data_IF_686267058384
#
_entry.id   IF_686267058384
#
_cell.length_a   1.000
_cell.length_b   1.000
_cell.length_c   1.000
_cell.angle_alpha   90.00
_cell.angle_beta   90.00
_cell.angle_gamma   90.00
#
_symmetry.space_group_name_H-M   'P 1'
#
loop_
_entity.id
_entity.type
_entity.pdbx_description
1 polymer ?
#
# COMPACT_ATOMS: atom_id res chain seq x y z
N UNK A 1 22.97 -2.26 -8.97
CA UNK A 1 23.75 -2.43 -10.43
C UNK A 1 23.05 -1.38 -10.58
N UNK A 2 23.57 -0.77 -11.83
CA UNK A 2 22.89 0.81 -12.44
C UNK A 2 22.39 -0.21 -13.65
N UNK A 3 21.24 0.33 -14.01
CA UNK A 3 19.90 -0.01 -14.72
C UNK A 3 20.83 1.11 -16.39
N UNK A 4 20.97 0.09 -17.01
CA UNK A 4 21.25 0.47 -18.90
C UNK A 4 19.82 0.46 -19.63
N UNK A 5 19.36 1.31 -19.59
CA UNK A 5 18.01 1.24 -20.75
C UNK A 5 19.07 1.16 -22.33
N UNK A 6 18.10 0.18 -22.92
CA UNK A 6 18.65 0.11 -24.11
C UNK A 6 17.10 1.10 -25.07
N UNK A 7 17.45 1.91 -25.39
CA UNK A 7 16.46 2.98 -26.51
C UNK A 7 16.37 2.54 -27.92
N UNK A 8 17.73 2.86 -28.16
CA UNK A 8 18.38 2.77 -29.74
C UNK A 8 17.61 1.66 -30.64
N UNK A 9 17.15 0.27 -30.00
CA UNK A 9 16.53 -0.84 -30.56
C UNK A 9 15.58 -0.84 -31.13
N UNK A 10 14.61 0.03 -31.41
CA UNK A 10 13.45 0.44 -32.27
C UNK A 10 13.05 -0.23 -33.12
N UNK A 11 14.36 -1.01 -33.89
CA UNK A 11 14.14 -1.52 -35.51
C UNK A 11 13.69 -2.71 -35.84
N UNK A 12 12.47 -2.83 -34.96
CA UNK A 12 11.90 -4.97 -35.07
C UNK A 12 11.05 -4.91 -36.44
N UNK A 13 10.52 -3.64 -37.08
CA UNK A 13 10.08 -3.61 -38.00
C UNK A 13 10.43 -3.53 -39.53
N UNK A 14 11.72 -2.73 -39.18
CA UNK A 14 12.74 -3.23 -40.51
C UNK A 14 13.38 -4.68 -40.63
N UNK A 15 13.69 -4.71 -39.26
CA UNK A 15 14.07 -6.55 -39.58
C UNK A 15 13.07 -7.42 -39.78
N UNK A 16 12.38 -7.26 -39.42
CA UNK A 16 10.81 -8.09 -39.88
C UNK A 16 10.60 -7.88 -41.07
N UNK A 17 10.42 -6.62 -41.82
CA UNK A 17 10.75 -6.54 -43.22
C UNK A 17 11.74 -7.11 -44.08
N UNK A 18 12.87 -6.70 -43.62
CA UNK A 18 13.79 -7.15 -44.45
C UNK A 18 14.03 -9.09 -44.05
N UNK A 19 13.35 -9.59 -43.02
CA UNK A 19 13.66 -10.71 -43.06
C UNK A 19 12.69 -11.81 -44.17
N UNK A 20 11.24 -11.27 -44.20
CA UNK A 20 10.57 -11.57 -45.02
C UNK A 20 10.85 -11.64 -46.38
N UNK A 21 11.39 -9.98 -46.91
CA UNK A 21 11.62 -10.02 -48.22
C UNK A 21 12.78 -11.02 -48.25
N UNK A 22 13.68 -11.54 -47.79
CA UNK A 22 15.01 -12.18 -47.83
C UNK A 22 14.40 -13.18 -48.02
N UNK A 23 13.58 -14.25 -47.28
CA UNK A 23 12.33 -15.19 -47.42
C UNK A 23 12.21 -15.48 -48.80
N UNK A 24 11.40 -14.07 -49.22
CA UNK A 24 11.03 -14.23 -50.63
C UNK A 24 12.49 -14.79 -51.56
N UNK A 25 13.10 -13.83 -51.72
CA UNK A 25 14.33 -13.97 -52.46
C UNK A 25 15.04 -15.03 -52.70
N UNK A 26 14.80 -15.80 -51.68
CA UNK A 26 15.43 -17.25 -51.10
C UNK A 26 14.92 -18.28 -51.60
N UNK A 27 13.25 -18.47 -51.63
CA UNK A 27 12.52 -19.25 -52.29
C UNK A 27 12.58 -19.08 -53.54
N UNK A 28 12.23 -17.73 -54.57
CA UNK A 28 12.84 -17.39 -55.56
C UNK A 28 13.88 -17.74 -56.72
N UNK A 29 15.37 -17.84 -55.66
CA UNK A 29 16.23 -18.18 -55.72
C UNK A 29 17.14 -19.86 -55.90
N UNK A 30 15.94 -20.62 -54.94
CA UNK A 30 15.90 -21.92 -55.09
C UNK A 30 14.80 -22.57 -56.18
N UNK A 31 14.21 -21.92 -56.93
CA UNK A 31 13.15 -22.18 -57.70
C UNK A 31 14.56 -21.99 -59.12
N UNK A 32 14.82 -20.39 -59.09
CA UNK A 32 15.69 -20.51 -60.26
C UNK A 32 17.12 -21.42 -60.93
N UNK A 33 17.82 -21.14 -59.68
CA UNK A 33 18.96 -21.78 -59.39
C UNK A 33 18.73 -23.77 -59.78
N UNK A 34 17.71 -23.97 -59.35
CA UNK A 34 17.65 -25.32 -59.39
C UNK A 34 17.05 -25.86 -61.01
N UNK A 35 16.39 -24.85 -61.74
CA UNK A 35 16.23 -24.77 -63.18
C UNK A 35 17.76 -24.73 -64.13
N UNK A 36 18.98 -24.30 -63.22
CA UNK A 36 19.77 -23.72 -64.17
C UNK A 36 20.72 -24.82 -63.75
N UNK A 37 20.54 -26.00 -62.94
CA UNK A 37 21.52 -26.62 -62.24
C UNK A 37 22.79 -26.09 -61.83
N UNK A 38 22.55 -25.05 -61.07
CA UNK A 38 23.94 -24.43 -60.17
C UNK A 38 23.77 -24.51 -59.07
N UNK A 39 24.73 -25.67 -58.57
CA UNK A 39 24.72 -26.65 -56.89
C UNK A 39 24.94 -25.40 -56.12
N UNK A 40 25.89 -24.41 -56.03
CA UNK A 40 26.76 -23.70 -54.97
C UNK A 40 25.31 -22.97 -54.86
N UNK A 41 24.40 -21.66 -55.42
CA UNK A 41 23.81 -20.92 -54.99
C UNK A 41 22.61 -21.01 -54.54
N UNK A 42 22.46 -22.57 -55.05
CA UNK A 42 21.12 -23.38 -54.46
C UNK A 42 21.73 -23.90 -53.23
N UNK A 43 22.44 -24.45 -52.94
CA UNK A 43 22.82 -24.68 -51.48
C UNK A 43 23.23 -23.81 -50.66
N UNK A 44 23.22 -22.45 -50.98
CA UNK A 44 23.32 -20.79 -50.13
C UNK A 44 21.85 -20.60 -49.95
N UNK A 45 21.10 -20.57 -50.50
CA UNK A 45 19.30 -20.62 -50.66
C UNK A 45 18.97 -21.39 -49.82
N UNK A 46 19.02 -22.43 -49.78
CA UNK A 46 18.71 -23.85 -48.53
C UNK A 46 18.98 -23.60 -47.21
N UNK A 47 20.35 -23.01 -47.38
CA UNK A 47 20.85 -22.69 -46.26
C UNK A 47 20.41 -21.78 -45.08
N UNK A 48 20.49 -20.77 -46.01
CA UNK A 48 19.46 -19.50 -45.59
C UNK A 48 18.32 -19.97 -45.09
N UNK A 49 17.42 -20.27 -45.91
CA UNK A 49 15.91 -21.11 -45.40
C UNK A 49 15.50 -21.54 -44.22
N UNK A 50 17.09 -22.48 -43.60
CA UNK A 50 17.01 -23.70 -42.96
C UNK A 50 17.71 -22.30 -41.73
N UNK A 51 18.14 -21.63 -42.10
CA UNK A 51 18.89 -20.64 -40.36
C UNK A 51 18.26 -19.12 -40.14
N UNK A 52 17.58 -18.82 -42.09
CA UNK A 52 16.86 -17.36 -41.62
C UNK A 52 16.09 -17.24 -40.72
N UNK A 53 15.70 -17.99 -40.01
CA UNK A 53 14.55 -17.23 -38.87
C UNK A 53 14.69 -16.94 -37.52
N UNK A 54 16.40 -17.32 -37.20
CA UNK A 54 16.64 -16.72 -36.16
C UNK A 54 17.09 -15.15 -35.82
N UNK A 55 16.78 -14.81 -36.91
CA UNK A 55 16.53 -13.09 -36.69
C UNK A 55 15.53 -13.00 -36.27
N UNK A 56 14.07 -13.46 -36.25
CA UNK A 56 12.70 -13.42 -35.37
C UNK A 56 12.83 -13.79 -34.18
N UNK A 57 13.89 -14.66 -33.40
CA UNK A 57 13.51 -14.52 -31.82
C UNK A 57 13.78 -13.32 -31.31
N UNK A 58 14.75 -12.59 -31.77
CA UNK A 58 14.95 -11.62 -31.45
C UNK A 58 14.34 -10.26 -31.31
N UNK A 59 12.60 -10.48 -31.81
CA UNK A 59 11.75 -9.48 -32.08
C UNK A 59 11.27 -9.84 -30.49
N UNK A 60 11.16 -8.06 -30.06
CA UNK A 60 10.36 -8.10 -28.65
C UNK A 60 9.37 -7.17 -29.20
N UNK A 61 8.03 -7.36 -28.43
CA UNK A 61 7.09 -6.71 -28.81
C UNK A 61 7.01 -6.09 -26.94
N UNK A 62 6.74 -4.65 -26.66
CA UNK A 62 6.55 -4.00 -25.57
C UNK A 62 5.47 -3.37 -25.43
N UNK A 63 4.33 -3.02 -24.67
CA UNK A 63 3.41 -2.47 -24.29
C UNK A 63 3.72 -1.11 -23.37
N UNK A 64 2.70 -0.38 -23.32
CA UNK A 64 3.25 0.98 -22.81
C UNK A 64 2.92 0.47 -21.15
N UNK A 65 3.90 1.31 -20.42
CA UNK A 65 4.65 0.95 -18.97
C UNK A 65 5.14 -0.61 -18.69
N UNK A 66 5.70 -0.75 -19.83
CA UNK A 66 6.25 -2.20 -19.48
C UNK A 66 8.13 -2.35 -19.71
N UNK A 67 8.42 -3.28 -19.21
CA UNK A 67 9.89 -3.35 -19.20
C UNK A 67 10.29 -4.63 -19.68
N UNK A 68 11.82 -5.03 -19.81
CA UNK A 68 11.60 -5.94 -20.48
C UNK A 68 13.08 -6.52 -19.77
N UNK A 69 13.69 -6.99 -19.23
CA UNK A 69 15.26 -6.97 -18.50
C UNK A 69 15.65 -8.06 -19.23
N UNK A 70 17.01 -7.97 -19.69
CA UNK A 70 17.66 -9.12 -21.04
C UNK A 70 19.10 -9.29 -20.31
N UNK A 71 19.08 -10.64 -20.70
CA UNK A 71 20.08 -11.25 -20.18
C UNK A 71 21.01 -12.16 -20.97
N UNK A 72 22.10 -12.04 -21.24
CA UNK A 72 22.58 -13.00 -22.53
C UNK A 72 23.60 -13.31 -21.97
N UNK A 73 23.85 -15.07 -22.08
CA UNK A 73 24.30 -15.99 -20.94
C UNK A 73 24.75 -15.74 -19.76
N UNK A 74 24.11 -15.31 -19.20
CA UNK A 74 24.21 -14.93 -17.60
C UNK A 74 24.52 -13.29 -17.45
N UNK A 75 25.10 -12.59 -18.35
CA UNK A 75 25.66 -11.46 -17.90
C UNK A 75 24.30 -10.21 -18.38
N UNK A 76 23.73 -9.34 -17.78
CA UNK A 76 22.92 -8.26 -18.17
C UNK A 76 23.64 -7.25 -19.23
N UNK A 77 22.50 -7.22 -20.08
CA UNK A 77 23.42 -6.40 -20.98
C UNK A 77 22.49 -4.87 -21.71
N UNK A 78 20.68 -5.10 -20.18
CA UNK A 78 20.21 -3.89 -19.98
C UNK A 78 18.58 -4.30 -20.29
N UNK A 79 18.25 -2.96 -19.72
CA UNK A 79 16.61 -3.42 -19.89
C UNK A 79 15.98 -2.47 -21.60
N UNK A 80 14.77 -3.16 -21.94
CA UNK A 80 14.01 -2.82 -22.77
C UNK A 80 12.68 -1.53 -21.99
N UNK A 81 12.52 -0.39 -21.75
CA UNK A 81 11.56 0.50 -21.26
C UNK A 81 10.71 1.27 -22.21
N UNK A 82 9.33 1.47 -22.32
CA UNK A 82 8.48 2.01 -22.91
C UNK A 82 8.08 1.07 -24.49
N UNK A 83 7.03 1.60 -24.70
CA UNK A 83 6.29 1.12 -25.70
C UNK A 83 7.33 1.28 -27.18
N UNK A 84 6.70 -0.20 -27.74
CA UNK A 84 7.97 -0.65 -29.05
C UNK A 84 7.73 -1.52 -29.83
N UNK A 85 8.25 -2.12 -31.10
CA UNK A 85 9.11 -3.41 -31.24
C UNK A 85 10.08 -3.29 -31.63
N UNK A 86 10.91 -4.06 -30.87
CA UNK A 86 12.41 -3.57 -30.71
C UNK A 86 13.18 -5.20 -31.23
N UNK A 87 14.51 -4.73 -32.07
CA UNK A 87 14.38 -6.44 -32.10
C UNK A 87 16.09 -6.13 -31.26
N UNK A 88 16.80 -7.19 -30.56
CA UNK A 88 17.62 -7.77 -30.09
C UNK A 88 18.58 -8.59 -30.12
N UNK A 89 19.50 -8.86 -29.86
CA UNK A 89 19.83 -10.50 -30.18
C UNK A 89 18.88 -11.50 -30.08
N UNK A 90 19.00 -12.55 -30.65
CA UNK A 90 18.25 -13.90 -30.60
C UNK A 90 18.68 -14.32 -29.20
N UNK A 91 19.91 -14.92 -28.97
CA UNK A 91 20.45 -15.52 -27.79
C UNK A 91 20.04 -14.55 -26.67
N UNK A 92 19.28 -13.35 -26.04
CA UNK A 92 18.90 -12.20 -25.09
C UNK A 92 17.66 -13.40 -24.28
N UNK A 93 18.06 -13.74 -23.32
CA UNK A 93 16.88 -14.18 -22.59
C UNK A 93 15.77 -13.27 -21.64
N UNK A 94 15.10 -13.32 -21.68
CA UNK A 94 14.33 -12.04 -20.72
C UNK A 94 14.28 -12.71 -19.21
N UNK A 95 14.49 -12.00 -18.10
CA UNK A 95 14.38 -12.84 -16.36
C UNK A 95 13.89 -11.69 -15.64
N UNK A 96 12.41 -12.60 -14.84
CA UNK A 96 11.29 -11.60 -14.29
C UNK A 96 11.46 -13.39 -12.87
N UNK A 97 12.32 -12.92 -11.72
CA UNK A 97 12.30 -13.96 -11.07
C UNK A 97 10.52 -13.14 -10.22
N UNK A 98 9.79 -12.52 -10.28
CA UNK A 98 8.64 -12.41 -9.66
C UNK A 98 7.43 -12.62 -10.74
N UNK A 99 7.82 -13.44 -11.70
CA UNK A 99 6.91 -13.72 -12.38
C UNK A 99 5.77 -13.93 -12.33
N UNK A 100 6.41 -15.60 -11.31
CA UNK A 100 5.47 -16.40 -10.68
C UNK A 100 4.56 -16.22 -9.84
N UNK A 101 4.93 -14.95 -8.93
CA UNK A 101 4.44 -14.83 -7.67
C UNK A 101 3.29 -13.96 -7.88
N UNK A 102 1.85 -14.48 -7.04
CA UNK A 102 0.54 -13.74 -7.13
C UNK A 102 0.69 -13.53 -5.66
N UNK A 103 0.70 -12.12 -4.89
CA UNK A 103 0.14 -11.40 -3.82
C UNK A 103 -0.99 -10.87 -4.42
N UNK A 104 -2.05 -10.26 -3.07
CA UNK A 104 -2.93 -9.53 -3.67
C UNK A 104 -2.81 -8.51 -4.18
N UNK A 105 -2.37 -8.11 -5.10
CA UNK A 105 -1.51 -6.91 -5.83
C UNK A 105 -2.78 -7.11 -6.92
N UNK A 106 -3.19 -5.29 -7.32
CA UNK A 106 -3.95 -4.99 -8.23
C UNK A 106 -3.87 -5.79 -9.90
N UNK A 107 -3.01 -6.20 -9.66
CA UNK A 107 -2.19 -7.09 -11.47
C UNK A 107 -2.67 -8.10 -11.73
N UNK A 108 -2.45 -8.76 -10.20
CA UNK A 108 -2.62 -9.99 -9.96
C UNK A 108 -4.37 -11.09 -10.10
N UNK A 109 -4.92 -10.04 -9.92
CA UNK A 109 -6.25 -10.45 -9.86
C UNK A 109 -6.93 -11.28 -11.23
N UNK A 110 -6.33 -10.83 -12.51
CA UNK A 110 -7.26 -11.32 -13.68
C UNK A 110 -6.88 -12.30 -14.48
N UNK A 111 -5.57 -12.81 -13.79
CA UNK A 111 -5.14 -14.24 -14.15
C UNK A 111 -6.12 -15.71 -13.46
N UNK A 112 -6.77 -15.12 -11.95
CA UNK A 112 -7.83 -15.71 -11.29
C UNK A 112 -8.83 -16.00 -11.58
N UNK A 113 -9.25 -14.85 -12.04
CA UNK A 113 -10.69 -14.91 -12.37
C UNK A 113 -11.25 -15.80 -14.19
N UNK A 114 -10.27 -16.00 -14.62
CA UNK A 114 -10.67 -16.67 -16.23
C UNK A 114 -10.87 -18.09 -15.87
N UNK A 115 -10.10 -19.09 -14.63
CA UNK A 115 -10.04 -19.68 -14.34
C UNK A 115 -11.39 -20.53 -13.23
N UNK A 116 -11.98 -19.64 -12.83
CA UNK A 116 -13.20 -19.73 -11.89
C UNK A 116 -14.16 -19.97 -12.77
N UNK A 117 -14.23 -19.08 -13.70
CA UNK A 117 -15.33 -19.52 -14.60
C UNK A 117 -15.66 -20.49 -15.69
N UNK A 118 -14.12 -20.70 -15.84
CA UNK A 118 -14.45 -21.92 -16.78
C UNK A 118 -14.73 -23.44 -16.19
N UNK A 119 -14.59 -23.56 -15.07
CA UNK A 119 -14.32 -24.71 -13.98
C UNK A 119 -15.75 -24.67 -13.49
N UNK A 120 -16.65 -23.89 -13.33
CA UNK A 120 -18.10 -23.80 -13.48
C UNK A 120 -18.87 -24.16 -14.48
N UNK A 121 -18.29 -24.36 -16.05
CA UNK A 121 -18.96 -24.71 -16.89
C UNK A 121 -18.99 -26.25 -17.47
N UNK A 122 -18.66 -27.38 -15.97
CA UNK A 122 -18.85 -28.73 -16.36
C UNK A 122 -17.79 -29.26 -17.81
N UNK A 123 -16.90 -28.78 -18.31
CA UNK A 123 -16.30 -28.89 -19.18
C UNK A 123 -14.94 -30.14 -18.73
N UNK A 124 -14.93 -31.36 -18.98
CA UNK A 124 -14.07 -32.17 -18.89
C UNK A 124 -12.60 -31.28 -18.99
N UNK A 125 -11.46 -32.18 -18.06
CA UNK A 125 -10.00 -31.01 -17.86
C UNK A 125 -9.44 -31.42 -19.37
N UNK A 126 -9.81 -30.58 -19.92
CA UNK A 126 -8.60 -30.13 -20.97
C UNK A 126 -6.93 -29.41 -20.12
N UNK A 127 -6.36 -29.53 -20.07
CA UNK A 127 -5.29 -29.12 -19.60
C UNK A 127 -4.54 -27.77 -20.69
N UNK A 128 -5.57 -27.09 -20.51
CA UNK A 128 -5.30 -25.65 -20.94
C UNK A 128 -3.78 -25.29 -20.86
N UNK A 129 -2.43 -25.32 -22.05
CA UNK A 129 -1.56 -24.59 -21.95
C UNK A 129 -1.37 -23.02 -20.80
N UNK A 130 -0.66 -24.02 -20.10
CA UNK A 130 -0.04 -22.95 -18.93
C UNK A 130 0.00 -21.79 -19.16
N UNK A 131 -0.49 -20.80 -18.99
CA UNK A 131 -0.40 -19.03 -19.87
C UNK A 131 1.13 -19.22 -19.00
N UNK A 132 1.75 -19.02 -20.67
CA UNK A 132 3.38 -18.27 -20.82
C UNK A 132 3.65 -17.37 -19.66
N UNK A 133 4.16 -17.61 -18.75
CA UNK A 133 4.55 -16.71 -17.72
C UNK A 133 5.45 -15.30 -17.99
N UNK A 134 4.58 -14.44 -18.23
CA UNK A 134 5.11 -12.79 -18.50
C UNK A 134 6.29 -12.71 -18.07
N UNK A 135 7.46 -12.65 -18.60
CA UNK A 135 8.69 -12.31 -17.87
C UNK A 135 8.86 -10.93 -18.12
N UNK A 136 7.75 -9.98 -18.47
CA UNK A 136 7.68 -8.72 -18.36
C UNK A 136 7.37 -8.17 -17.42
N UNK A 137 8.17 -6.83 -16.81
CA UNK A 137 7.42 -6.13 -15.72
C UNK A 137 6.93 -4.88 -15.74
N UNK A 138 5.81 -5.16 -14.81
CA UNK A 138 4.72 -3.99 -14.93
C UNK A 138 5.53 -2.49 -14.25
N UNK A 139 5.82 -1.51 -14.95
CA UNK A 139 6.19 0.18 -14.56
C UNK A 139 5.08 0.88 -13.93
N UNK A 140 3.48 0.40 -14.32
CA UNK A 140 2.80 0.98 -13.50
C UNK A 140 2.06 0.47 -12.11
N UNK A 141 1.69 1.51 -11.98
CA UNK A 141 1.62 1.74 -10.21
C UNK A 141 0.52 0.40 -9.96
N UNK A 142 0.52 0.10 -8.67
CA UNK A 142 0.13 -1.01 -7.90
C UNK A 142 0.13 -1.03 -6.79
N UNK A 143 -0.66 -1.54 -6.47
CA UNK A 143 -1.05 -1.71 -5.19
C UNK A 143 -1.59 -3.33 -4.26
N UNK A 144 -0.53 -3.07 -3.35
CA UNK A 144 0.06 -4.17 -2.42
C UNK A 144 -1.26 -4.15 -1.00
N UNK A 145 -2.13 -4.86 -0.88
CA UNK A 145 -2.53 -5.30 0.38
C UNK A 145 -2.34 -6.51 1.17
N UNK A 146 -1.74 -5.71 2.01
CA UNK A 146 -1.24 -7.13 3.06
C UNK A 146 -2.11 -7.74 4.06
N UNK A 147 -2.04 -8.80 4.43
CA UNK A 147 -3.07 -9.20 5.41
C UNK A 147 -2.68 -8.43 6.74
N UNK A 148 -4.10 -8.88 7.78
CA UNK A 148 -4.52 -8.50 8.77
C UNK A 148 -3.66 -8.66 9.68
N UNK A 149 -2.77 -8.20 10.48
CA UNK A 149 -1.59 -8.85 11.45
C UNK A 149 -2.01 -8.46 13.05
N UNK A 150 -2.14 -9.25 13.43
CA UNK A 150 -2.05 -8.48 15.34
C UNK A 150 -0.22 -8.40 15.68
N UNK A 151 -0.45 -6.94 16.08
CA UNK A 151 0.63 -6.97 17.12
C UNK A 151 0.42 -6.12 18.20
N UNK A 152 1.11 -6.19 18.82
CA UNK A 152 1.28 -4.94 20.42
C UNK A 152 1.13 -3.53 20.17
N UNK A 153 0.55 -2.52 20.80
CA UNK A 153 0.98 -1.17 20.62
C UNK A 153 1.80 -1.21 21.16
N UNK A 154 1.96 0.60 21.53
CA UNK A 154 2.81 0.98 22.67
C UNK A 154 2.46 0.61 24.07
N UNK A 155 1.33 0.18 24.34
CA UNK A 155 1.22 0.38 25.90
C UNK A 155 0.72 -1.46 26.24
N UNK A 156 0.78 -2.22 24.92
CA UNK A 156 1.02 -4.07 25.38
C UNK A 156 -0.37 -4.54 24.86
N UNK A 157 -1.28 -3.27 24.43
CA UNK A 157 -2.39 -3.74 23.63
C UNK A 157 -2.51 -5.00 22.42
N UNK A 158 -3.21 -5.74 21.99
CA UNK A 158 -2.92 -6.22 20.49
C UNK A 158 -3.81 -5.73 20.03
N UNK A 159 -3.34 -4.99 18.99
CA UNK A 159 -4.41 -4.73 18.02
C UNK A 159 -4.31 -5.63 16.58
N UNK A 160 -5.32 -5.32 15.86
CA UNK A 160 -5.31 -6.32 14.46
C UNK A 160 -4.94 -4.49 13.47
N UNK A 161 -4.31 -4.83 12.57
CA UNK A 161 -4.08 -3.91 11.35
C UNK A 161 -3.81 -4.17 10.26
N UNK A 162 -4.25 -4.21 9.30
CA UNK A 162 -4.06 -3.95 7.83
C UNK A 162 -3.42 -2.58 6.85
N UNK A 163 -2.52 -3.23 6.14
CA UNK A 163 -2.02 -1.84 5.42
C UNK A 163 -2.11 -1.71 3.75
N UNK A 164 -2.80 -1.07 2.88
CA UNK A 164 -2.27 -0.82 1.84
C UNK A 164 -1.27 -0.15 1.44
N UNK A 165 -0.09 -0.76 0.45
CA UNK A 165 0.97 -0.06 -0.25
C UNK A 165 0.53 0.48 -1.72
N UNK A 166 1.08 1.61 -2.13
CA UNK A 166 0.80 1.83 -3.72
C UNK A 166 2.25 2.20 -3.72
N UNK A 167 2.82 1.50 -4.85
CA UNK A 167 4.52 1.43 -4.88
C UNK A 167 4.42 0.81 -6.82
N UNK A 168 5.37 1.51 -7.11
CA UNK A 168 6.03 1.14 -8.71
C UNK A 168 7.44 0.52 -8.62
N UNK A 169 7.79 -0.05 -10.05
CA UNK A 169 8.93 -0.77 -9.87
C UNK A 169 9.85 0.69 -10.66
N UNK A 170 10.81 1.60 -10.15
CA UNK A 170 12.01 2.64 -10.82
C UNK A 170 12.53 2.47 -11.40
N UNK A 171 13.81 1.30 -10.82
CA UNK A 171 14.67 0.63 -11.17
C UNK A 171 15.08 -0.95 -11.52
N UNK A 172 14.32 -1.59 -12.63
CA UNK A 172 14.27 -2.57 -12.92
C UNK A 172 15.06 -3.77 -12.46
N UNK A 173 16.61 -3.41 -12.76
CA UNK A 173 17.76 -3.66 -12.89
C UNK A 173 18.41 -3.97 -11.48
N UNK A 174 17.97 -2.96 -10.19
CA UNK A 174 17.82 -3.26 -9.25
C UNK A 174 17.10 -4.46 -8.76
N UNK A 175 15.73 -4.36 -9.21
CA UNK A 175 14.37 -4.79 -8.94
C UNK A 175 14.76 -6.76 -9.33
N UNK A 176 15.42 -6.46 -10.51
CA UNK A 176 15.74 -7.93 -10.89
C UNK A 176 16.78 -8.99 -10.19
N UNK A 177 17.80 -8.24 -9.99
CA UNK A 177 19.43 -8.54 -9.37
C UNK A 177 19.71 -8.26 -8.27
N UNK A 178 19.05 -7.15 -7.58
CA UNK A 178 19.67 -6.89 -6.59
C UNK A 178 19.10 -7.64 -5.14
N UNK A 179 17.80 -7.93 -5.38
CA UNK A 179 16.83 -8.98 -4.92
C UNK A 179 16.40 -10.05 -5.29
N UNK A 180 15.68 -10.90 -4.70
CA UNK A 180 15.76 -12.51 -5.11
C UNK A 180 14.07 -12.14 -5.82
N UNK A 181 12.79 -11.74 -5.39
CA UNK A 181 12.29 -12.11 -5.83
C UNK A 181 11.49 -9.97 -4.89
N UNK A 182 11.40 -9.30 -5.51
CA UNK A 182 11.43 -7.94 -5.09
C UNK A 182 9.41 -7.73 -4.80
N UNK A 183 8.56 -8.91 -5.10
CA UNK A 183 7.35 -8.66 -4.95
C UNK A 183 7.18 -9.09 -2.64
N UNK A 184 7.59 -10.42 -2.98
CA UNK A 184 7.69 -10.58 -1.53
C UNK A 184 8.59 -10.32 -0.79
N UNK A 185 9.83 -9.83 -1.05
CA UNK A 185 10.82 -8.89 -0.58
C UNK A 185 9.02 -7.42 0.07
N UNK A 186 9.12 -7.00 -0.77
CA UNK A 186 8.32 -5.47 -0.89
C UNK A 186 6.92 -6.04 0.44
N UNK A 187 6.97 -7.39 0.24
CA UNK A 187 5.65 -7.61 1.20
C UNK A 187 6.26 -7.97 2.90
N UNK A 188 7.39 -8.02 2.80
CA UNK A 188 7.99 -8.64 4.09
C UNK A 188 8.27 -7.28 4.55
N UNK A 189 8.84 -6.34 3.98
CA UNK A 189 9.27 -4.75 4.33
C UNK A 189 8.00 -4.46 5.39
N UNK A 190 7.20 -4.10 4.32
CA UNK A 190 6.02 -3.80 4.50
C UNK A 190 5.55 -4.18 6.02
N UNK A 191 5.69 -5.60 6.32
CA UNK A 191 5.04 -6.37 7.40
C UNK A 191 6.23 -5.52 8.61
N UNK A 192 7.32 -5.92 7.94
CA UNK A 192 8.25 -5.20 9.33
C UNK A 192 8.35 -3.88 9.44
N UNK A 193 8.21 -2.87 9.16
CA UNK A 193 7.41 -1.65 8.67
C UNK A 193 6.31 -1.12 9.50
N UNK A 194 5.48 -1.57 9.49
CA UNK A 194 4.04 -1.91 10.20
C UNK A 194 4.39 -2.07 11.67
N UNK A 195 5.33 -3.40 12.06
CA UNK A 195 5.27 -3.52 12.98
C UNK A 195 6.50 -2.93 13.66
N UNK A 196 7.14 -2.40 13.18
CA UNK A 196 8.04 -1.34 13.86
C UNK A 196 7.43 0.10 14.27
N UNK A 197 6.46 0.37 13.56
CA UNK A 197 5.51 1.64 13.89
C UNK A 197 4.43 1.66 14.59
N UNK A 198 3.90 0.61 14.75
CA UNK A 198 2.97 0.39 15.33
C UNK A 198 2.96 0.27 17.17
N UNK A 199 4.36 -0.10 16.94
CA UNK A 199 4.60 -0.32 18.33
C UNK A 199 4.95 1.10 19.16
N UNK A 200 5.51 2.00 18.67
CA UNK A 200 5.31 3.62 18.90
C UNK A 200 4.53 4.35 19.36
N UNK A 201 3.27 3.62 19.05
CA UNK A 201 1.93 4.16 18.80
C UNK A 201 0.92 3.53 19.90
N UNK A 202 0.08 4.41 20.53
CA UNK A 202 -0.73 3.76 21.36
C UNK A 202 -2.38 3.83 20.44
N UNK A 203 -3.35 2.44 20.69
CA UNK A 203 -4.42 2.29 19.79
C UNK A 203 -5.11 4.00 19.98
N UNK A 204 -5.53 4.48 20.76
CA UNK A 204 -6.39 5.34 21.25
C UNK A 204 -5.48 6.32 21.68
N UNK A 205 -5.87 7.54 22.11
CA UNK A 205 -5.17 8.79 22.96
C UNK A 205 -5.51 8.68 24.07
N UNK A 206 -3.70 8.74 24.69
CA UNK A 206 -3.03 8.04 25.61
C UNK A 206 -2.23 9.59 26.15
N UNK A 207 -2.99 10.52 27.04
CA UNK A 207 -2.39 11.60 27.72
C UNK A 207 -1.37 11.81 28.30
N UNK A 208 -0.33 10.47 28.47
CA UNK A 208 0.48 9.90 28.97
C UNK A 208 1.98 9.54 28.06
N UNK A 209 1.65 9.84 27.18
CA UNK A 209 2.37 9.20 26.19
C UNK A 209 3.17 9.89 25.39
N UNK A 210 4.17 10.12 25.18
CA UNK A 210 5.32 10.84 24.16
C UNK A 210 5.46 10.14 23.23
N UNK A 211 4.72 10.40 21.49
CA UNK A 211 5.36 9.61 20.82
C UNK A 211 6.33 10.05 19.40
N UNK A 212 6.26 11.77 20.06
CA UNK A 212 7.13 12.45 19.21
C UNK A 212 8.67 12.92 19.80
N UNK A 213 8.75 12.31 20.95
CA UNK A 213 10.34 12.91 21.76
C UNK A 213 10.20 13.67 22.00
N UNK A 214 9.20 15.05 21.84
CA UNK A 214 9.89 15.98 22.25
C UNK A 214 9.79 16.34 23.68
N UNK A 215 9.22 15.68 24.84
CA UNK A 215 8.88 15.58 25.78
C UNK A 215 7.51 16.05 26.66
N UNK A 216 6.53 16.29 25.07
CA UNK A 216 4.96 16.63 25.02
C UNK A 216 4.64 15.74 25.37
N UNK A 217 3.50 14.82 26.15
CA UNK A 217 2.82 14.21 25.51
C UNK A 217 2.07 14.25 24.48
N UNK A 218 2.31 13.83 23.50
CA UNK A 218 1.28 14.04 22.10
C UNK A 218 -0.24 13.42 21.78
N UNK A 219 -0.83 14.16 20.93
CA UNK A 219 -2.27 13.37 20.36
C UNK A 219 -1.92 12.17 19.84
N UNK A 220 -0.60 11.73 19.32
CA UNK A 220 -0.56 10.25 18.20
C UNK A 220 -1.18 9.42 18.29
N UNK A 221 -1.90 9.08 18.24
CA UNK A 221 -2.62 7.74 18.10
C UNK A 221 -2.84 7.03 16.84
N UNK A 222 -2.78 5.29 16.80
CA UNK A 222 -2.99 5.02 15.89
C UNK A 222 -4.66 5.25 15.06
N UNK A 223 -5.26 5.66 15.79
CA UNK A 223 -6.68 5.90 15.28
C UNK A 223 -7.25 7.92 14.89
N UNK A 224 -6.00 8.18 16.03
CA UNK A 224 -6.75 9.99 15.95
C UNK A 224 -5.47 10.47 14.85
N UNK A 225 -4.61 9.87 14.66
CA UNK A 225 -3.28 10.23 13.44
C UNK A 225 -3.08 9.33 12.58
N UNK A 226 -4.17 8.78 12.08
CA UNK A 226 -3.84 8.03 11.08
C UNK A 226 -3.30 8.34 9.82
N UNK A 227 -3.34 9.55 9.54
CA UNK A 227 -2.32 10.37 8.28
C UNK A 227 -0.76 10.58 8.26
N UNK A 228 -0.72 10.60 9.69
CA UNK A 228 0.95 10.90 10.09
C UNK A 228 1.57 9.53 10.30
N UNK A 229 1.04 8.67 11.25
CA UNK A 229 1.49 7.38 10.65
C UNK A 229 1.41 6.33 9.71
N UNK A 230 0.83 6.79 8.83
CA UNK A 230 0.75 6.36 7.47
C UNK A 230 1.97 6.98 6.69
N UNK A 231 2.63 8.29 7.00
CA UNK A 231 3.14 8.93 6.43
C UNK A 231 4.61 8.42 6.71
N UNK A 232 4.36 7.84 8.54
CA UNK A 232 6.40 7.38 8.96
C UNK A 232 5.97 5.76 8.20
N UNK A 233 5.32 5.46 8.25
CA UNK A 233 4.79 3.88 7.63
C UNK A 233 5.76 3.83 6.26
N UNK A 234 4.98 4.70 5.33
CA UNK A 234 5.84 4.92 4.13
C UNK A 234 7.31 5.47 3.97
N UNK A 235 7.67 6.30 4.87
CA UNK A 235 8.79 6.74 4.92
C UNK A 235 9.79 5.45 5.28
N UNK A 236 9.50 4.43 6.57
CA UNK A 236 9.90 3.52 6.41
C UNK A 236 10.23 2.18 6.04
N UNK A 237 9.05 2.41 5.27
CA UNK A 237 9.24 1.02 3.99
C UNK A 237 9.89 1.79 2.84
N UNK A 238 10.07 2.90 2.08
CA UNK A 238 10.65 3.25 1.46
C UNK A 238 12.35 3.47 1.32
N UNK A 239 12.74 4.00 2.74
CA UNK A 239 14.29 3.49 2.71
C UNK A 239 14.90 2.17 3.04
N UNK A 240 13.72 0.68 3.16
CA UNK A 240 13.92 -0.24 3.19
C UNK A 240 14.16 -0.74 1.79
N UNK A 241 13.41 -0.42 0.64
CA UNK A 241 12.76 -0.49 -0.38
C UNK A 241 13.43 -0.17 -1.41
N UNK A 242 14.39 1.09 -1.27
CA UNK A 242 15.29 1.80 -2.30
C UNK A 242 16.48 0.77 -2.68
N UNK A 243 17.01 0.38 -2.47
CA UNK A 243 17.58 -0.81 -2.81
C UNK A 243 17.34 -1.74 -3.71
N UNK A 244 16.42 -2.25 -3.25
CA UNK A 244 15.61 -2.71 -4.56
C UNK A 244 14.97 -2.21 -5.20
N UNK A 245 15.19 -0.43 -6.20
CA UNK A 245 14.84 -0.15 -6.77
C UNK A 245 13.07 0.45 -7.29
N UNK A 246 12.27 -0.27 -5.73
CA UNK A 246 10.88 0.70 -5.84
C UNK A 246 10.49 1.62 -4.93
N UNK A 247 9.67 2.53 -5.36
CA UNK A 247 9.02 3.55 -4.64
C UNK A 247 7.96 3.24 -4.45
N UNK A 248 7.92 3.50 -3.03
CA UNK A 248 6.63 3.93 -2.34
C UNK A 248 5.82 4.99 -2.87
N UNK A 249 4.25 5.42 -3.50
CA UNK A 249 3.87 6.38 -3.77
C UNK A 249 2.93 6.70 -2.28
N UNK A 250 1.95 5.72 -1.82
CA UNK A 250 1.07 6.10 -0.73
C UNK A 250 1.44 4.68 0.41
N UNK A 251 1.44 4.88 1.67
CA UNK A 251 0.65 3.86 2.22
C UNK A 251 -0.75 3.90 3.00
N UNK A 252 -1.73 3.39 3.05
CA UNK A 252 -2.72 3.36 4.02
C UNK A 252 -2.81 2.36 4.91
N UNK A 253 -3.53 2.60 6.28
CA UNK A 253 -3.71 1.59 7.38
C UNK A 253 -5.75 1.62 6.69
N UNK A 254 -5.79 0.18 6.08
CA UNK A 254 -7.04 -0.30 5.87
C UNK A 254 -7.73 -1.03 6.71
N UNK A 255 -7.32 -1.49 7.68
CA UNK A 255 -7.82 -2.19 9.36
C UNK A 255 -7.44 -1.51 10.31
N UNK A 256 -7.94 -1.34 11.65
CA UNK A 256 -7.59 -0.91 12.47
C UNK A 256 -8.58 -1.38 13.75
N UNK A 257 -8.12 -2.18 14.24
CA UNK A 257 -9.53 -2.66 15.73
C UNK A 257 -8.34 -3.15 16.68
N UNK A 258 -9.07 -3.46 18.48
CA UNK A 258 -8.54 -4.38 18.51
C UNK A 258 -8.63 -5.41 18.62
N UNK A 259 -7.91 -6.99 19.03
CA UNK A 259 -8.20 -7.99 18.98
C UNK A 259 -8.85 -8.18 19.46
N UNK A 260 -9.84 -9.59 18.73
CA UNK A 260 -10.96 -10.02 19.42
C UNK A 260 -11.00 -10.43 20.74
N UNK A 261 -9.98 -11.08 21.57
CA UNK A 261 -9.57 -11.34 23.03
C UNK A 261 -10.09 -10.11 23.84
N UNK A 262 -9.52 -8.88 23.67
CA UNK A 262 -9.67 -7.46 24.63
C UNK A 262 -10.69 -6.62 24.04
N UNK A 263 -11.70 -6.80 22.88
CA UNK A 263 -12.29 -6.03 22.40
C UNK A 263 -13.22 -5.26 23.60
N UNK A 264 -14.28 -6.40 23.83
CA UNK A 264 -14.96 -6.26 25.44
C UNK A 264 -14.57 -5.47 26.40
N UNK A 265 -12.97 -6.15 26.93
CA UNK A 265 -12.68 -4.79 28.06
C UNK A 265 -12.60 -3.79 27.50
N UNK A 266 -11.42 -3.44 26.33
CA UNK A 266 -11.09 -1.84 25.74
C UNK A 266 -12.38 -1.18 25.77
N UNK A 267 -13.40 -1.82 24.99
CA UNK A 267 -14.62 -0.81 25.06
C UNK A 267 -15.30 -0.66 26.30
N UNK A 268 -15.52 -1.29 27.45
CA UNK A 268 -15.71 -1.08 29.48
C UNK A 268 -14.73 0.04 29.21
N UNK A 269 -13.14 -0.23 29.23
CA UNK A 269 -12.61 0.94 29.68
C UNK A 269 -12.90 2.56 29.02
N UNK A 270 -12.65 2.12 27.89
CA UNK A 270 -13.48 3.09 27.31
C UNK A 270 -14.76 4.17 27.45
N UNK A 271 -15.67 3.23 27.46
CA UNK A 271 -17.05 3.99 28.30
C UNK A 271 -16.80 3.96 29.71
N UNK A 272 -15.55 3.98 30.42
CA UNK A 272 -15.39 4.14 32.10
C UNK A 272 -14.68 5.43 31.92
N UNK A 273 -14.22 5.75 31.24
CA UNK A 273 -13.43 6.98 30.83
C UNK A 273 -14.12 7.98 30.28
N UNK A 274 -15.14 7.53 29.03
CA UNK A 274 -15.56 8.79 28.59
C UNK A 274 -16.60 9.06 30.05
N UNK A 275 -17.47 8.20 30.73
CA UNK A 275 -17.88 8.59 32.06
C UNK A 275 -17.02 9.80 32.42
N UNK A 276 -15.93 9.36 33.11
CA UNK A 276 -15.57 9.96 34.04
C UNK A 276 -15.08 11.72 33.22
N UNK A 277 -14.73 11.73 31.68
CA UNK A 277 -14.46 12.84 31.29
C UNK A 277 -16.09 13.70 30.87
N UNK A 278 -16.70 13.40 30.73
CA UNK A 278 -18.17 13.63 30.87
C UNK A 278 -18.46 14.33 32.04
N UNK A 279 -18.51 13.53 33.43
CA UNK A 279 -18.64 14.31 34.72
C UNK A 279 -17.74 15.28 35.15
N UNK A 280 -16.13 15.30 34.56
CA UNK A 280 -15.51 16.34 34.99
C UNK A 280 -15.82 17.78 34.14
N UNK A 281 -16.18 17.79 32.72
CA UNK A 281 -16.52 18.39 31.88
C UNK A 281 -17.72 18.89 32.77
N UNK A 282 -18.90 18.60 33.20
CA UNK A 282 -20.07 18.77 33.74
C UNK A 282 -19.37 19.69 35.34
N UNK A 283 -18.85 19.28 36.04
CA UNK A 283 -18.45 20.03 37.15
C UNK A 283 -17.92 21.30 36.87
N UNK A 284 -16.65 21.21 36.12
CA UNK A 284 -16.24 22.25 35.28
C UNK A 284 -16.92 23.38 34.89
N UNK A 285 -17.96 23.18 33.97
CA UNK A 285 -19.42 23.96 33.68
C UNK A 285 -20.46 24.70 34.99
N UNK A 286 -19.80 23.84 35.71
CA UNK A 286 -20.74 24.00 36.91
C UNK A 286 -20.41 25.64 37.80
N UNK A 287 -19.12 24.80 38.23
CA UNK A 287 -18.32 25.50 38.62
C UNK A 287 -18.05 27.30 37.74
N UNK A 288 -17.68 26.68 36.70
CA UNK A 288 -17.67 28.54 35.99
C UNK A 288 -19.32 29.26 35.94
N UNK A 289 -20.14 28.06 35.39
CA UNK A 289 -21.71 28.85 35.78
C UNK A 289 -21.87 29.83 37.09
N UNK A 290 -21.47 28.98 38.57
CA UNK A 290 -21.80 29.58 39.43
C UNK A 290 -20.61 30.52 39.77
N UNK A 291 -19.33 30.97 39.47
CA UNK A 291 -18.75 31.81 39.63
C UNK A 291 -19.32 33.02 38.64
N UNK A 292 -19.41 32.41 38.04
CA UNK A 292 -20.02 33.60 36.50
C UNK A 292 -21.53 34.61 37.60
N UNK A 293 -22.74 33.72 37.99
CA UNK A 293 -23.24 34.26 38.72
C UNK A 293 -23.27 34.93 39.63
N UNK A 294 -22.21 34.51 40.46
CA UNK A 294 -21.93 35.03 41.96
C UNK A 294 -21.55 36.84 41.36
N UNK A 295 -20.04 36.88 40.51
CA UNK A 295 -19.33 37.67 40.02
C UNK A 295 -21.04 38.47 38.95
N UNK A 296 -21.59 38.43 38.92
CA UNK A 296 -23.23 39.04 38.24
C UNK A 296 -23.46 39.62 39.23
N UNK A 297 -23.95 39.02 40.35
CA UNK A 297 -24.90 39.66 41.49
C UNK A 297 -23.83 40.56 41.97
N UNK A 298 -22.91 40.16 42.17
CA UNK A 298 -21.74 41.49 43.43
C UNK A 298 -21.82 42.75 42.07
N UNK A 299 -21.40 42.36 40.70
CA UNK A 299 -21.42 43.90 39.99
C UNK A 299 -23.14 44.44 39.95
N UNK A 300 -24.13 43.57 40.17
CA UNK A 300 -25.17 44.24 40.04
C UNK A 300 -25.67 45.09 41.33
N UNK A 301 -25.15 44.85 42.25
CA UNK A 301 -25.44 45.83 43.75
C UNK A 301 -26.87 45.29 44.22
N UNK A 302 -28.09 44.06 43.65
CA UNK A 302 -28.69 43.82 43.82
C UNK A 302 -29.09 43.04 45.51
N UNK A 303 -28.07 42.24 45.86
CA UNK A 303 -28.37 41.77 46.88
C UNK A 303 -26.86 41.73 47.65
N UNK A 304 -26.89 41.98 48.52
CA UNK A 304 -25.39 42.01 49.98
C UNK A 304 -25.53 40.78 50.18
N UNK A 305 -24.78 39.74 49.67
CA UNK A 305 -24.77 38.21 50.32
C UNK A 305 -23.13 38.55 50.94
N UNK A 306 -23.36 38.08 52.03
CA UNK A 306 -22.44 37.33 53.27
C UNK A 306 -21.86 36.17 53.03
N UNK A 307 -20.81 36.11 53.53
CA UNK A 307 -20.02 34.55 53.11
C UNK A 307 -21.05 33.38 53.46
N UNK A 308 -21.48 33.19 54.41
CA UNK A 308 -22.37 32.32 54.41
C UNK A 308 -23.52 32.09 53.52
N UNK A 309 -24.39 32.91 53.29
CA UNK A 309 -25.41 32.52 51.90
C UNK A 309 -24.64 32.63 50.30
N UNK A 310 -23.86 33.21 50.56
CA UNK A 310 -22.28 32.59 49.31
C UNK A 310 -22.08 31.32 49.02
N UNK A 311 -21.76 30.65 50.30
CA UNK A 311 -21.37 29.40 50.25
C UNK A 311 -22.94 28.51 49.87
N UNK A 312 -23.74 28.63 51.00
CA UNK A 312 -24.84 28.23 51.10
C UNK A 312 -25.93 28.18 49.15
N UNK A 313 -25.45 29.17 49.00
CA UNK A 313 -26.00 29.53 47.18
C UNK A 313 -24.94 28.36 46.38
N UNK A 314 -23.95 28.56 46.64
CA UNK A 314 -22.78 27.89 45.90
C UNK A 314 -22.78 26.57 45.52
N UNK A 315 -23.17 25.64 47.19
CA UNK A 315 -23.74 24.00 47.46
C UNK A 315 -24.63 24.19 46.53
N UNK A 316 -26.15 24.79 46.77
CA UNK A 316 -27.09 24.53 46.09
C UNK A 316 -27.06 24.90 44.72
N UNK A 317 -26.49 25.51 44.06
CA UNK A 317 -26.63 25.23 42.90
C UNK A 317 -25.56 24.18 42.23
N UNK A 318 -24.76 23.71 42.76
CA UNK A 318 -23.57 22.92 42.49
C UNK A 318 -24.27 21.63 42.55
N UNK A 319 -24.91 21.32 43.53
CA UNK A 319 -25.95 20.10 43.59
C UNK A 319 -27.16 19.81 42.36
N UNK A 320 -27.49 21.31 41.86
CA UNK A 320 -28.94 21.65 40.88
C UNK A 320 -27.99 20.51 39.63
N UNK A 321 -26.79 21.54 39.44
CA UNK A 321 -26.36 21.14 38.14
C UNK A 321 -25.20 20.52 37.99
N UNK A 322 -24.59 20.03 38.98
CA UNK A 322 -24.23 18.47 39.23
C UNK A 322 -25.09 16.81 39.12
N UNK A 323 -26.05 17.43 39.67
CA UNK A 323 -27.19 16.81 40.19
C UNK A 323 -27.39 15.63 38.77
N UNK A 324 -27.65 14.35 38.59
CA UNK A 324 -28.26 13.42 37.18
C UNK A 324 -29.82 13.30 37.23
N UNK A 325 -30.66 13.68 38.32
CA UNK A 325 -32.30 14.20 38.11
C UNK A 325 -32.83 15.39 38.12
N UNK A 326 -33.89 15.36 37.62
CA UNK A 326 -34.29 16.53 37.27
C UNK A 326 -34.68 17.44 38.73
N UNK A 327 -34.34 18.58 39.00
CA UNK A 327 -34.52 19.53 40.92
C UNK A 327 -35.81 19.70 40.32
N UNK A 328 -35.97 18.61 41.49
CA UNK A 328 -37.73 19.13 42.07
C UNK A 328 -37.79 20.62 43.08
N UNK A 329 -38.16 21.89 42.81
CA UNK A 329 -37.80 23.00 43.49
C UNK A 329 -39.42 22.75 44.74
N UNK A 330 -38.45 22.41 46.12
CA UNK A 330 -39.29 22.22 46.83
C UNK A 330 -39.31 23.55 47.91
N UNK A 331 -40.53 24.40 47.65
CA UNK A 331 -40.87 25.61 47.89
C UNK A 331 -41.14 25.59 49.56
N UNK A 332 -40.36 25.57 50.08
CA UNK A 332 -40.16 26.41 51.84
C UNK A 332 -41.46 26.97 52.10
N UNK A 333 -42.75 27.10 51.94
CA UNK A 333 -43.60 28.14 52.31
C UNK A 333 -43.59 28.31 54.26
N UNK A 334 -42.86 27.80 54.67
CA UNK A 334 -42.65 27.91 56.48
C UNK A 334 -41.36 28.35 57.27
N UNK A 335 -41.54 29.83 56.62
CA UNK A 335 -41.05 30.79 57.99
C UNK A 335 -41.10 32.59 57.06
N UNK A 336 -41.92 33.03 57.24
CA UNK A 336 -42.04 34.24 57.84
C UNK A 336 -42.70 34.67 59.06
N UNK A 337 -41.27 34.54 59.57
CA UNK A 337 -41.15 34.99 60.94
C UNK A 337 -39.77 35.41 61.23
#
# INVERSE_FOLDING_TARGET
>A
MTEIILSNKKHGMLVLLLTIVLYILAVLGTIFFADEAQIAPLVLCILYLSLGWLPLLGLKVLGPQEALVLTLFGNYIGTLKGEGFYFVNPFCTAVNPAAKTQLSQSGDVDSAKGSKVLAALGGSSVSLPKEAVTKKISLKIMTLSNARQKINDCLGNPVEIGIAVTWRVVDTGKAVFDVDNYKEFLSLQCDSALRNIVRLYPYDVSPSVDTTGDGVPDEGSLRGSSDVVAARIREEIQAKVQEAGLEILEARITHLAYASEIAAAMLQRQQASAIIDARKMIVEGAVGTVEMALERLNQSGVVELDEERKAAMVSNLLVVLCGNHEAQPVVNTGSLY
#
